data_IF_824915307873
#
_entry.id   IF_824915307873
#
_cell.length_a   1.000
_cell.length_b   1.000
_cell.length_c   1.000
_cell.angle_alpha   90.00
_cell.angle_beta   90.00
_cell.angle_gamma   90.00
#
_symmetry.space_group_name_H-M   'P 1'
#
loop_
_entity.id
_entity.type
_entity.pdbx_description
1 polymer ?
#
# COMPACT_ATOMS: atom_id res chain seq x y z
N UNK A 1 6.11 15.06 -27.29
CA UNK A 1 6.05 15.30 -26.14
C UNK A 1 6.16 16.93 -25.50
N UNK A 2 5.00 17.36 -25.68
CA UNK A 2 4.86 18.80 -24.64
C UNK A 2 4.17 18.92 -23.58
N UNK A 3 5.13 19.62 -22.57
CA UNK A 3 5.09 19.54 -21.30
C UNK A 3 4.72 20.75 -21.08
N UNK A 4 2.71 20.13 -20.46
CA UNK A 4 1.94 21.54 -20.45
C UNK A 4 2.60 22.30 -19.26
N UNK A 5 1.88 23.67 -19.21
CA UNK A 5 2.61 24.62 -18.41
C UNK A 5 3.35 24.44 -17.52
N UNK A 6 4.18 24.84 -16.99
CA UNK A 6 5.27 24.50 -15.52
C UNK A 6 4.49 25.03 -14.43
N UNK A 7 3.48 23.88 -13.71
CA UNK A 7 2.83 24.82 -12.14
C UNK A 7 3.21 25.57 -11.37
N UNK A 8 3.10 26.52 -11.07
CA UNK A 8 3.63 27.23 -10.25
C UNK A 8 4.61 27.08 -8.87
N UNK A 9 5.72 27.35 -8.81
CA UNK A 9 6.83 27.50 -8.02
C UNK A 9 6.46 26.48 -6.91
N UNK A 10 5.42 27.28 -6.21
CA UNK A 10 4.60 26.76 -5.19
C UNK A 10 3.62 25.46 -5.09
N UNK A 11 3.12 25.34 -6.05
CA UNK A 11 2.46 24.11 -6.58
C UNK A 11 3.50 22.80 -6.08
N UNK A 12 4.78 22.69 -7.00
CA UNK A 12 5.66 21.80 -7.08
C UNK A 12 6.10 21.62 -5.19
N UNK A 13 6.51 22.58 -4.96
CA UNK A 13 6.68 22.56 -3.03
C UNK A 13 5.86 21.98 -2.31
N UNK A 14 4.50 22.35 -2.73
CA UNK A 14 3.16 21.89 -1.83
C UNK A 14 3.30 20.17 -2.22
N UNK A 15 3.19 19.86 -3.85
CA UNK A 15 3.32 18.43 -3.68
C UNK A 15 4.33 17.70 -3.11
N UNK A 16 5.35 18.11 -3.24
CA UNK A 16 6.75 17.80 -2.49
C UNK A 16 6.60 17.57 -0.65
N UNK A 17 6.17 18.74 -0.56
CA UNK A 17 5.49 18.57 0.85
C UNK A 17 4.91 17.57 1.76
N UNK A 18 3.65 17.15 0.48
CA UNK A 18 2.42 16.46 0.28
C UNK A 18 3.40 14.70 -0.11
N UNK A 19 3.74 14.72 -0.47
CA UNK A 19 4.60 13.31 -0.94
C UNK A 19 5.63 12.93 0.39
N UNK A 20 6.10 14.35 0.88
CA UNK A 20 7.11 13.82 1.89
C UNK A 20 6.74 12.67 3.48
N UNK A 21 5.51 14.13 3.12
CA UNK A 21 4.37 13.47 4.67
C UNK A 21 3.94 12.45 4.69
N UNK A 22 3.50 12.02 3.44
CA UNK A 22 3.10 10.56 2.94
C UNK A 22 4.39 9.34 3.12
N UNK A 23 5.20 9.67 3.01
CA UNK A 23 6.78 8.70 3.07
C UNK A 23 6.72 8.47 5.22
N UNK A 24 6.55 9.99 5.29
CA UNK A 24 6.95 10.02 7.20
C UNK A 24 5.56 9.29 7.80
N UNK A 25 4.10 9.65 7.19
CA UNK A 25 3.14 8.49 7.96
C UNK A 25 3.00 7.30 7.78
N UNK A 26 3.74 7.38 6.29
CA UNK A 26 3.76 5.19 6.54
C UNK A 26 4.76 4.94 7.37
N UNK A 27 5.86 5.88 7.49
CA UNK A 27 6.76 4.85 8.13
C UNK A 27 6.37 5.39 9.59
N UNK A 28 6.04 6.44 10.09
CA UNK A 28 5.23 6.87 11.24
C UNK A 28 4.41 5.78 12.45
N UNK A 29 3.54 5.51 11.02
CA UNK A 29 2.18 4.13 11.20
C UNK A 29 2.86 3.00 12.06
N UNK A 30 3.75 2.66 10.80
CA UNK A 30 4.52 1.32 10.48
C UNK A 30 4.99 1.32 11.99
N UNK A 31 5.68 1.92 12.81
CA UNK A 31 6.73 2.05 13.60
C UNK A 31 5.83 1.92 14.46
N UNK A 32 4.79 3.02 14.80
CA UNK A 32 4.32 3.03 15.85
C UNK A 32 3.49 1.44 16.26
N UNK A 33 2.93 1.00 14.91
CA UNK A 33 2.13 -0.64 15.24
C UNK A 33 3.26 -1.71 15.70
N UNK A 34 4.43 -1.44 14.86
CA UNK A 34 5.53 -2.75 15.99
C UNK A 34 5.55 -2.53 16.95
N UNK A 35 5.93 -1.60 17.96
CA UNK A 35 6.37 -1.16 19.37
C UNK A 35 5.28 -1.15 19.94
N UNK A 36 3.82 -1.14 19.33
CA UNK A 36 2.32 -1.50 20.10
C UNK A 36 2.10 -2.95 20.42
N UNK A 37 2.50 -3.79 19.12
CA UNK A 37 2.59 -4.95 18.84
C UNK A 37 3.33 -5.98 19.48
N UNK A 38 4.36 -5.12 20.35
CA UNK A 38 5.59 -6.50 21.34
C UNK A 38 5.64 -7.08 21.06
N UNK A 39 6.74 -7.33 19.66
CA UNK A 39 6.97 -8.37 19.22
C UNK A 39 7.52 -9.38 20.04
N UNK A 40 7.56 -10.57 20.19
CA UNK A 40 7.50 -12.16 20.35
C UNK A 40 7.08 -12.55 21.83
N UNK A 41 6.03 -11.43 22.18
CA UNK A 41 5.16 -12.03 23.61
C UNK A 41 3.94 -12.69 23.03
N UNK A 42 3.56 -13.12 21.80
CA UNK A 42 2.62 -14.16 21.80
C UNK A 42 3.15 -14.59 20.39
N UNK A 43 2.08 -15.64 19.58
CA UNK A 43 2.10 -15.50 18.42
C UNK A 43 1.42 -14.32 17.44
N UNK A 44 -0.23 -13.99 18.11
CA UNK A 44 -0.71 -13.04 17.89
C UNK A 44 -0.01 -11.47 17.32
N UNK A 45 1.10 -11.56 18.74
CA UNK A 45 1.97 -10.17 18.43
C UNK A 45 2.51 -9.78 16.94
N UNK A 46 2.94 -11.02 16.11
CA UNK A 46 3.67 -10.94 14.81
C UNK A 46 2.56 -10.79 14.11
N UNK A 47 1.21 -11.07 13.88
CA UNK A 47 -0.12 -10.74 12.68
C UNK A 47 0.77 -8.87 12.81
N UNK A 48 0.25 -8.21 13.73
CA UNK A 48 0.38 -6.87 13.69
C UNK A 48 1.39 -6.14 13.00
N UNK A 49 2.60 -6.86 12.89
CA UNK A 49 3.89 -6.60 13.14
C UNK A 49 4.20 -6.83 11.09
N UNK A 50 3.67 -8.16 10.97
CA UNK A 50 4.15 -8.93 9.13
C UNK A 50 3.05 -7.84 8.30
N UNK A 51 1.93 -7.29 8.62
CA UNK A 51 1.00 -6.37 8.15
C UNK A 51 0.49 -5.13 7.97
N UNK A 52 1.42 -4.48 8.77
CA UNK A 52 1.65 -3.26 8.72
C UNK A 52 3.15 -2.90 8.04
N UNK A 53 3.92 -3.50 8.25
CA UNK A 53 4.99 -3.71 6.95
C UNK A 53 5.21 -4.02 5.65
N UNK A 54 3.85 -4.65 5.40
CA UNK A 54 3.23 -5.08 4.14
C UNK A 54 2.02 -4.11 3.65
N UNK A 55 1.26 -3.59 4.26
CA UNK A 55 0.40 -2.66 3.88
C UNK A 55 0.55 -1.42 4.47
N UNK A 56 1.26 -0.81 5.85
CA UNK A 56 1.39 0.34 5.93
C UNK A 56 2.61 1.08 5.08
N UNK A 57 3.43 0.44 5.30
CA UNK A 57 4.79 0.48 4.38
C UNK A 57 5.16 0.20 2.92
N UNK A 58 5.62 -1.05 2.83
CA UNK A 58 5.87 -1.91 1.80
C UNK A 58 4.97 -1.75 0.40
N UNK A 59 3.77 -1.88 0.81
CA UNK A 59 2.63 -1.21 -0.35
C UNK A 59 2.58 -0.07 -1.25
N UNK A 60 2.17 0.78 0.13
CA UNK A 60 2.09 2.36 -0.63
C UNK A 60 3.71 2.99 -0.84
N UNK A 61 4.56 2.54 -0.15
CA UNK A 61 5.89 3.01 -0.85
C UNK A 61 6.54 2.42 -2.35
N UNK A 62 5.83 1.13 -2.47
CA UNK A 62 6.00 0.77 -3.91
C UNK A 62 5.36 1.43 -4.85
N UNK A 63 4.03 1.81 -4.75
CA UNK A 63 3.30 2.87 -5.66
C UNK A 63 3.53 4.20 -5.97
N UNK A 64 3.84 4.74 -4.50
CA UNK A 64 4.84 6.54 -4.54
C UNK A 64 5.96 6.17 -5.38
N UNK A 65 7.08 5.15 -5.47
CA UNK A 65 8.40 5.36 -6.14
C UNK A 65 7.87 5.81 -7.48
N UNK A 66 6.83 5.56 -8.43
CA UNK A 66 6.22 6.20 -9.15
C UNK A 66 5.67 7.83 -9.60
N UNK A 67 5.85 7.83 -8.27
CA UNK A 67 5.58 9.70 -8.22
C UNK A 67 6.68 10.08 -8.91
N UNK A 68 6.20 11.50 -9.91
CA UNK A 68 7.19 12.14 -10.67
C UNK A 68 7.89 13.42 -9.84
N UNK A 69 7.01 13.86 -8.84
CA UNK A 69 7.77 15.15 -7.97
C UNK A 69 7.81 14.19 -6.18
N UNK A 70 7.31 13.42 -5.87
CA UNK A 70 7.56 12.88 -4.89
C UNK A 70 7.71 11.84 -4.33
N UNK A 71 8.51 10.99 -5.04
CA UNK A 71 9.85 10.12 -4.89
C UNK A 71 10.75 10.49 -4.25
N UNK A 72 11.53 9.59 -3.71
CA UNK A 72 12.89 10.03 -2.98
C UNK A 72 13.84 9.79 -4.13
N UNK A 73 13.56 8.83 -4.70
CA UNK A 73 13.91 7.96 -5.99
C UNK A 73 13.46 8.67 -7.64
N UNK A 74 13.24 9.98 -7.91
CA UNK A 74 13.22 10.39 -8.43
C UNK A 74 14.54 10.80 -9.54
N UNK A 75 15.23 10.32 -9.53
CA UNK A 75 16.73 10.72 -10.39
C UNK A 75 17.09 9.25 -10.97
N UNK A 76 16.34 8.55 -9.92
CA UNK A 76 16.88 7.33 -10.85
C UNK A 76 16.14 6.62 -12.04
N UNK A 77 16.65 5.96 -12.90
CA UNK A 77 16.11 4.95 -13.99
C UNK A 77 14.69 4.57 -13.63
N UNK A 78 13.96 4.41 -15.05
CA UNK A 78 12.82 3.76 -15.08
C UNK A 78 12.62 1.92 -14.16
N UNK A 79 13.93 1.74 -14.87
CA UNK A 79 14.66 0.23 -15.05
C UNK A 79 14.69 0.16 -13.14
N UNK A 80 15.53 1.05 -12.61
CA UNK A 80 15.72 0.91 -11.05
C UNK A 80 14.28 1.38 -10.09
N UNK A 81 13.43 1.79 -10.65
CA UNK A 81 12.07 1.75 -10.34
C UNK A 81 11.40 0.78 -10.11
N UNK A 82 11.54 0.17 -11.60
CA UNK A 82 10.39 -1.44 -11.40
C UNK A 82 11.14 -2.48 -10.93
N UNK A 83 12.52 -2.21 -11.03
CA UNK A 83 12.95 -3.44 -9.82
C UNK A 83 13.23 -3.06 -8.06
N UNK A 84 13.16 -1.59 -7.88
CA UNK A 84 12.49 -1.40 -6.19
C UNK A 84 10.74 -1.44 -6.05
N UNK A 85 10.29 -1.64 -7.01
CA UNK A 85 8.78 -1.99 -6.77
C UNK A 85 8.14 -3.31 -7.28
N UNK A 86 8.71 -4.39 -7.86
CA UNK A 86 8.90 -5.52 -8.19
C UNK A 86 9.11 -6.16 -6.56
N UNK A 87 10.73 -5.52 -5.82
CA UNK A 87 11.26 -6.46 -4.90
C UNK A 87 10.43 -5.98 -3.30
N UNK A 88 9.71 -4.27 -3.10
CA UNK A 88 8.73 -4.16 -2.24
C UNK A 88 7.19 -4.81 -1.96
N UNK A 89 7.35 -5.00 -3.55
CA UNK A 89 5.52 -6.19 -3.84
C UNK A 89 5.68 -7.30 -3.66
N UNK A 90 6.91 -7.92 -3.75
CA UNK A 90 7.62 -9.36 -3.30
C UNK A 90 7.25 -9.02 -1.51
N UNK A 91 8.30 -8.45 -0.85
CA UNK A 91 8.26 -8.18 0.39
C UNK A 91 6.93 -7.99 0.97
N UNK A 92 5.71 -7.38 0.38
CA UNK A 92 4.62 -7.48 0.73
C UNK A 92 4.14 -8.36 0.42
N UNK A 93 3.91 -9.40 -0.31
CA UNK A 93 3.22 -10.61 -0.95
C UNK A 93 3.77 -11.83 0.58
N UNK A 94 5.42 -11.50 0.69
CA UNK A 94 5.97 -12.51 1.85
C UNK A 94 5.90 -12.08 3.41
N UNK A 95 5.52 -10.80 3.86
CA UNK A 95 5.20 -10.21 5.07
C UNK A 95 3.68 -10.75 5.35
N UNK A 96 2.61 -10.60 4.15
CA UNK A 96 1.54 -10.56 4.44
C UNK A 96 0.93 -12.13 4.80
N UNK A 97 1.68 -13.28 4.23
CA UNK A 97 1.63 -14.39 4.14
C UNK A 97 2.10 -15.27 5.36
N UNK A 98 3.38 -14.14 6.03
CA UNK A 98 4.03 -14.52 7.59
C UNK A 98 3.06 -14.34 8.59
N UNK A 99 2.12 -13.10 8.15
CA UNK A 99 1.16 -12.46 8.93
C UNK A 99 0.20 -13.40 8.81
N UNK A 100 -0.69 -13.70 8.19
CA UNK A 100 -1.99 -14.44 7.74
C UNK A 100 -1.37 -15.69 8.37
N UNK A 101 -0.06 -16.40 8.47
CA UNK A 101 0.34 -17.65 9.22
C UNK A 101 0.57 -17.79 10.74
N UNK A 102 0.99 -16.39 11.27
CA UNK A 102 0.82 -16.32 12.50
C UNK A 102 -0.32 -16.40 13.05
N UNK A 103 -1.46 -15.44 12.82
CA UNK A 103 -2.93 -15.11 13.23
C UNK A 103 -3.63 -16.56 12.90
N UNK A 104 -3.63 -17.32 11.80
CA UNK A 104 -4.04 -18.65 12.14
C UNK A 104 -3.43 -19.51 12.94
N UNK A 105 -2.36 -19.37 13.22
CA UNK A 105 -1.44 -20.36 14.26
C UNK A 105 -1.96 -19.84 15.51
N UNK A 106 -2.30 -19.02 15.74
CA UNK A 106 -2.46 -18.06 17.14
C UNK A 106 -4.09 -18.82 17.41
N UNK A 107 -4.94 -18.00 16.53
CA UNK A 107 -6.12 -18.74 16.58
C UNK A 107 -6.62 -19.81 16.69
N UNK A 108 -5.58 -20.75 16.40
CA UNK A 108 -5.53 -22.52 16.41
C UNK A 108 -5.34 -23.04 17.74
N UNK A 109 -4.69 -22.35 18.31
CA UNK A 109 -4.08 -22.77 19.85
C UNK A 109 -4.96 -22.24 20.74
N UNK A 110 -5.82 -21.26 20.40
CA UNK A 110 -6.50 -20.44 21.01
C UNK A 110 -7.86 -20.68 21.10
N UNK A 111 -8.11 -22.06 20.23
CA UNK A 111 -9.79 -22.45 19.63
C UNK A 111 -10.57 -21.27 19.28
N UNK A 112 -10.12 -20.54 18.94
CA UNK A 112 -10.83 -19.24 18.21
C UNK A 112 -11.44 -19.34 17.16
N UNK A 113 -12.53 -18.78 16.36
CA UNK A 113 -13.11 -19.11 15.52
C UNK A 113 -12.18 -18.00 13.97
N UNK A 114 -12.44 -18.56 13.31
CA UNK A 114 -12.13 -17.75 12.03
C UNK A 114 -12.69 -16.97 11.17
N UNK A 115 -12.46 -16.17 10.15
CA UNK A 115 -13.41 -15.29 9.52
C UNK A 115 -14.93 -14.24 10.03
N UNK A 116 -14.44 -14.48 11.01
CA UNK A 116 -15.88 -14.23 12.09
C UNK A 116 -16.06 -12.17 11.93
N UNK A 117 -14.92 -11.52 11.48
CA UNK A 117 -15.03 -10.24 11.44
C UNK A 117 -14.79 -9.86 10.30
N UNK A 118 -15.05 -8.09 9.84
CA UNK A 118 -15.04 -7.75 8.44
C UNK A 118 -13.58 -7.31 8.58
N UNK A 119 -12.58 -7.34 9.09
CA UNK A 119 -11.29 -7.24 9.62
C UNK A 119 -10.47 -8.20 8.59
N UNK A 120 -11.03 -9.81 9.12
CA UNK A 120 -10.78 -11.00 8.42
C UNK A 120 -11.37 -11.38 6.98
N UNK A 121 -12.62 -11.01 6.79
CA UNK A 121 -12.71 -11.34 5.71
C UNK A 121 -12.25 -10.37 4.67
N UNK A 122 -12.14 -8.85 5.01
CA UNK A 122 -11.62 -8.10 3.51
C UNK A 122 -9.99 -8.14 3.88
N UNK A 123 -9.57 -8.52 4.78
CA UNK A 123 -7.82 -9.07 5.09
C UNK A 123 -7.52 -9.87 4.07
N UNK A 124 -8.15 -11.63 4.03
CA UNK A 124 -8.37 -12.20 3.25
C UNK A 124 -8.53 -12.01 1.76
N UNK A 125 -9.51 -11.25 1.66
CA UNK A 125 -9.57 -10.77 0.12
C UNK A 125 -8.58 -9.67 -0.25
N UNK A 126 -7.99 -8.73 0.73
CA UNK A 126 -6.83 -7.87 0.52
C UNK A 126 -5.49 -8.82 -0.11
N UNK A 127 -5.35 -9.85 0.64
CA UNK A 127 -4.32 -10.72 0.32
C UNK A 127 -4.53 -11.43 -0.84
N UNK A 128 -5.66 -12.37 -1.19
CA UNK A 128 -5.88 -12.81 -2.69
C UNK A 128 -5.22 -11.37 -3.36
N UNK A 129 -6.26 -10.40 -3.96
CA UNK A 129 -6.03 -9.71 -4.72
C UNK A 129 -4.84 -8.89 -4.57
N UNK A 130 -3.72 -8.83 -3.53
CA UNK A 130 -2.51 -8.32 -3.87
C UNK A 130 -1.78 -9.42 -4.34
N UNK A 131 -1.62 -11.03 -4.50
CA UNK A 131 -1.22 -12.08 -5.48
C UNK A 131 -1.47 -11.66 -6.24
N UNK A 132 -2.67 -11.73 -6.71
CA UNK A 132 -3.25 -11.33 -8.50
C UNK A 132 -2.30 -10.56 -8.59
N UNK A 133 -2.40 -9.34 -8.49
CA UNK A 133 -1.38 -8.53 -8.73
C UNK A 133 -0.01 -8.74 -8.64
N UNK A 134 0.36 -9.10 -7.74
CA UNK A 134 1.82 -10.06 -7.74
C UNK A 134 2.05 -10.74 -9.52
N UNK A 135 1.11 -11.95 -9.66
CA UNK A 135 1.22 -12.19 -10.89
C UNK A 135 0.84 -11.65 -12.07
N UNK A 136 -0.04 -10.34 -11.96
CA UNK A 136 -0.21 -9.43 -12.86
C UNK A 136 0.82 -8.95 -13.45
N UNK A 137 1.75 -8.23 -12.43
CA UNK A 137 2.78 -7.61 -12.43
C UNK A 137 4.25 -8.43 -13.13
N UNK A 138 4.30 -9.88 -12.48
CA UNK A 138 5.06 -10.78 -13.28
C UNK A 138 5.21 -11.09 -14.32
N UNK A 139 3.80 -11.08 -14.98
CA UNK A 139 3.21 -10.83 -16.43
C UNK A 139 3.60 -10.16 -17.09
N UNK A 140 3.82 -8.85 -16.94
CA UNK A 140 4.50 -7.91 -17.32
C UNK A 140 6.05 -7.66 -17.52
N UNK A 141 6.54 -8.16 -16.54
CA UNK A 141 7.67 -8.30 -16.38
C UNK A 141 8.24 -9.09 -17.33
N UNK A 142 7.53 -10.58 -17.65
CA UNK A 142 8.30 -11.29 -18.87
C UNK A 142 7.04 -11.75 -19.92
N UNK A 143 6.58 -10.44 -20.59
CA UNK A 143 5.74 -10.69 -21.58
C UNK A 143 5.60 -11.64 -22.17
N UNK A 144 7.30 -11.72 -22.98
CA UNK A 144 7.90 -12.66 -23.93
C UNK A 144 7.60 -14.37 -24.00
N UNK A 145 7.79 -14.48 -22.56
CA UNK A 145 8.10 -15.96 -22.07
C UNK A 145 6.44 -16.71 -21.81
N UNK A 146 5.19 -15.32 -21.25
CA UNK A 146 4.08 -15.68 -20.92
C UNK A 146 3.53 -15.34 -22.56
N UNK A 147 4.03 -15.23 -23.39
CA UNK A 147 3.15 -15.02 -25.05
C UNK A 147 2.20 -13.86 -24.96
N UNK A 148 2.44 -12.60 -23.69
CA UNK A 148 1.07 -11.59 -23.85
C UNK A 148 1.47 -10.90 -24.93
N UNK A 149 0.02 -10.47 -25.99
CA UNK A 149 0.16 -10.05 -27.07
C UNK A 149 -0.27 -8.19 -26.63
N UNK A 150 -1.50 -8.55 -25.63
CA UNK A 150 -1.98 -7.18 -25.25
C UNK A 150 -1.19 -6.50 -24.04
N UNK A 151 0.33 -6.24 -23.89
CA UNK A 151 0.81 -5.74 -23.22
C UNK A 151 0.39 -4.65 -22.38
N UNK A 152 -0.15 -3.16 -23.53
CA UNK A 152 -0.77 -2.44 -22.85
C UNK A 152 -2.11 -2.20 -22.62
N UNK A 153 -2.70 -2.95 -22.60
CA UNK A 153 -4.06 -3.20 -21.91
C UNK A 153 -3.68 -4.07 -20.47
N UNK A 154 -2.88 -4.90 -20.47
CA UNK A 154 -2.44 -5.63 -18.84
C UNK A 154 -1.51 -4.59 -18.23
N UNK A 155 -1.07 -3.88 -18.58
CA UNK A 155 -0.43 -2.93 -18.31
C UNK A 155 -1.62 -1.97 -16.82
N UNK A 156 -2.49 -1.38 -18.21
CA UNK A 156 -4.02 -0.61 -17.90
C UNK A 156 -4.60 -1.16 -16.63
N UNK A 157 -4.84 -2.80 -16.74
CA UNK A 157 -5.41 -3.04 -15.60
C UNK A 157 -4.91 -3.19 -13.89
N UNK A 158 -3.18 -3.78 -14.37
CA UNK A 158 -2.49 -3.88 -13.62
C UNK A 158 -2.55 -2.12 -12.53
N UNK A 159 -2.18 -1.07 -13.71
CA UNK A 159 -2.66 -0.06 -12.62
C UNK A 159 -3.77 0.37 -12.45
N UNK A 160 -4.86 -0.13 -12.71
CA UNK A 160 -5.75 0.21 -12.29
C UNK A 160 -6.52 -0.37 -10.70
N UNK A 161 -5.99 -1.74 -11.18
CA UNK A 161 -6.78 -2.46 -10.22
C UNK A 161 -5.51 -2.72 -8.94
N UNK A 162 -4.15 -2.20 -9.19
CA UNK A 162 -3.43 -2.16 -8.20
C UNK A 162 -4.27 -0.67 -7.28
N UNK A 163 -4.74 0.32 -7.58
CA UNK A 163 -5.03 1.37 -6.94
C UNK A 163 -6.06 0.61 -6.05
N UNK A 164 -6.96 -0.03 -6.59
CA UNK A 164 -8.17 -0.87 -5.85
C UNK A 164 -7.78 -1.84 -4.65
N UNK A 165 -7.03 -1.98 -5.02
CA UNK A 165 -6.09 -3.47 -4.10
C UNK A 165 -5.47 -2.37 -2.70
N UNK A 166 -4.85 -1.08 -3.61
CA UNK A 166 -4.07 -0.25 -2.28
C UNK A 166 -5.35 0.65 -1.29
N UNK A 167 -6.35 0.88 -2.16
CA UNK A 167 -7.61 1.19 -1.12
C UNK A 167 -8.34 0.05 -0.65
N UNK A 168 -8.31 -1.06 -0.74
CA UNK A 168 -8.71 -2.47 0.01
C UNK A 168 -7.79 -2.48 1.05
N UNK A 169 -6.76 -2.51 0.67
CA UNK A 169 -5.51 -2.69 2.12
C UNK A 169 -5.79 -1.57 3.20
N UNK A 170 -5.73 -0.22 2.67
CA UNK A 170 -6.26 0.88 3.48
C UNK A 170 -7.26 0.41 4.57
N UNK A 171 -8.24 0.19 3.88
CA UNK A 171 -9.62 -0.14 4.42
C UNK A 171 -9.33 -1.30 5.76
N UNK A 172 -8.44 -2.44 4.65
CA UNK A 172 -8.71 -3.75 5.72
C UNK A 172 -7.36 -3.23 7.33
N UNK A 173 -6.75 -2.59 7.01
CA UNK A 173 -5.53 -1.36 8.15
C UNK A 173 -6.57 -0.58 8.81
N UNK A 174 -7.92 0.14 8.29
CA UNK A 174 -8.54 0.79 9.53
C UNK A 174 -9.35 -0.27 9.80
N UNK A 175 -9.71 -1.44 9.37
CA UNK A 175 -10.81 -2.42 10.47
C UNK A 175 -10.13 -2.95 11.53
N UNK A 176 -8.49 -3.02 11.43
CA UNK A 176 -7.76 -3.79 12.06
C UNK A 176 -7.54 -2.79 13.49
N UNK A 177 -7.14 -1.53 13.12
CA UNK A 177 -7.77 -0.16 14.01
C UNK A 177 -9.11 -0.03 14.82
N UNK A 178 -9.81 -0.69 13.81
CA UNK A 178 -11.05 -0.28 15.02
C UNK A 178 -11.16 -2.08 15.56
N UNK A 179 -10.30 -2.97 15.80
CA UNK A 179 -9.97 -4.03 16.34
C UNK A 179 -10.09 -3.81 18.30
N UNK A 180 -10.92 -4.47 18.80
CA UNK A 180 -10.66 -4.77 20.54
C UNK A 180 -9.29 -4.76 20.51
N UNK A 181 -8.47 -5.42 19.89
CA UNK A 181 -6.69 -5.43 20.80
C UNK A 181 -6.25 -4.29 20.29
N UNK A 182 -6.50 -3.40 19.53
CA UNK A 182 -5.71 -1.79 18.91
C UNK A 182 -6.76 -1.07 20.28
N UNK A 183 -7.72 -0.82 20.13
CA UNK A 183 -8.80 -0.22 21.17
C UNK A 183 -8.50 -0.33 22.69
N UNK A 184 -8.18 -1.49 23.20
CA UNK A 184 -7.51 -1.60 24.33
C UNK A 184 -6.52 -0.56 24.87
N UNK A 185 -5.47 -0.31 24.22
CA UNK A 185 -4.22 -0.11 23.94
C UNK A 185 -4.40 1.60 23.81
N UNK A 186 -4.96 1.63 22.67
CA UNK A 186 -5.10 3.53 22.32
C UNK A 186 -6.54 3.72 22.25
N UNK A 187 -6.67 4.77 22.77
CA UNK A 187 -8.21 5.64 23.31
C UNK A 187 -8.26 6.66 23.10
N UNK A 188 -9.23 7.39 22.87
CA UNK A 188 -9.99 8.70 22.95
C UNK A 188 -9.41 9.64 21.32
N UNK A 189 -9.45 10.72 22.04
CA UNK A 189 -8.30 11.35 20.67
C UNK A 189 -7.39 11.05 19.58
N UNK A 190 -6.79 9.93 20.32
CA UNK A 190 -5.38 9.21 19.78
C UNK A 190 -5.90 8.04 18.90
N UNK A 191 -6.70 7.50 19.29
CA UNK A 191 -7.35 6.91 18.15
C UNK A 191 -7.57 7.13 17.12
N UNK A 192 -8.87 8.16 17.39
CA UNK A 192 -9.14 8.99 16.02
C UNK A 192 -8.15 8.98 15.09
N UNK A 193 -6.82 9.56 15.56
CA UNK A 193 -5.45 10.26 15.17
C UNK A 193 -5.56 8.86 14.11
N UNK A 194 -5.71 7.93 14.83
CA UNK A 194 -4.44 6.79 14.41
C UNK A 194 -5.56 6.15 13.04
N UNK A 195 -6.63 6.22 13.25
CA UNK A 195 -7.97 6.29 12.40
C UNK A 195 -7.89 6.38 10.88
N UNK A 196 -6.96 7.96 11.32
CA UNK A 196 -7.22 9.05 9.82
C UNK A 196 -5.79 8.26 9.28
N UNK A 197 -4.70 8.08 9.96
CA UNK A 197 -3.40 8.14 9.02
C UNK A 197 -3.20 7.53 8.23
N UNK A 198 -3.83 5.85 7.79
CA UNK A 198 -4.09 5.06 6.85
C UNK A 198 -4.55 5.80 5.54
N UNK A 199 -5.41 6.63 5.88
CA UNK A 199 -5.90 7.39 4.77
C UNK A 199 -4.75 8.67 3.95
N UNK A 200 -4.12 9.29 4.46
CA UNK A 200 -2.93 10.20 4.10
C UNK A 200 -2.29 9.61 3.17
N UNK A 201 -1.95 8.31 3.07
CA UNK A 201 -0.82 7.88 2.20
C UNK A 201 -1.58 7.41 0.70
N UNK A 202 -2.81 7.15 1.31
CA UNK A 202 -3.48 6.52 -0.07
C UNK A 202 -4.43 7.87 -1.26
N UNK A 203 -4.75 8.80 -0.07
CA UNK A 203 -5.28 10.27 -0.96
C UNK A 203 -4.37 10.18 -2.06
N UNK A 204 -2.54 10.75 -1.44
CA UNK A 204 -1.64 10.82 -2.30
C UNK A 204 -1.60 10.07 -3.50
N UNK A 205 -1.81 8.42 -3.32
CA UNK A 205 -1.69 7.60 -4.30
C UNK A 205 -3.23 7.89 -5.48
N UNK A 206 -4.19 8.05 -4.79
CA UNK A 206 -5.32 8.08 -5.77
C UNK A 206 -5.02 9.30 -6.64
N UNK A 207 -4.55 10.59 -6.17
CA UNK A 207 -4.25 11.82 -6.66
C UNK A 207 -2.97 11.53 -7.86
N UNK A 208 -2.35 11.02 -7.09
CA UNK A 208 -0.49 10.66 -8.47
C UNK A 208 -1.54 10.14 -9.63
N UNK A 209 -1.92 8.93 -9.06
CA UNK A 209 -2.96 8.03 -10.02
C UNK A 209 -3.38 8.66 -11.25
N UNK A 210 -4.47 9.30 -10.68
CA UNK A 210 -5.42 10.08 -11.70
C UNK A 210 -4.29 11.41 -12.51
N UNK A 211 -3.91 11.95 -11.83
CA UNK A 211 -3.01 12.64 -12.54
C UNK A 211 -2.27 12.50 -13.94
N UNK A 212 -2.10 10.80 -13.60
CA UNK A 212 -1.42 10.00 -15.22
C UNK A 212 -2.06 9.64 -15.49
N UNK A 213 -3.54 9.18 -15.39
CA UNK A 213 -4.54 8.30 -16.13
C UNK A 213 -5.56 9.35 -17.01
N UNK A 214 -5.63 10.40 -16.34
CA UNK A 214 -6.91 11.43 -17.14
C UNK A 214 -5.91 12.60 -17.59
N UNK A 215 -6.53 12.07 -19.38
CA UNK A 215 -6.04 13.32 -20.13
C UNK A 215 -6.11 14.27 -19.54
N UNK A 216 -4.66 15.50 -20.13
CA UNK A 216 -4.77 16.74 -19.70
C UNK A 216 -5.82 17.43 -20.41
N UNK A 217 -6.81 18.27 -20.24
CA UNK A 217 -7.70 18.80 -21.11
C UNK A 217 -6.72 19.94 -21.73
N UNK A 218 -6.77 20.10 -22.98
CA UNK A 218 -6.09 20.84 -24.35
C UNK A 218 -6.97 21.96 -23.91
N UNK A 219 -7.04 23.11 -22.80
CA UNK A 219 -7.19 24.57 -22.94
C UNK A 219 -6.64 24.53 -24.01
N UNK A 220 -7.38 24.84 -25.05
CA UNK A 220 -7.61 26.19 -26.59
C UNK A 220 -7.65 27.14 -26.18
N UNK A 221 -6.86 28.13 -26.11
CA UNK A 221 -7.07 29.66 -26.22
C UNK A 221 -6.70 30.15 -27.43
#
# INVERSE_FOLDING_TARGET
MQVGPPGSRASRWLRRGTGLLAHLVALGLTLFLLLLSRPGTSLFSWHPVFMSIAFCLCLPEAILLFSPENSPFCLCSRLVKVWLHWTAQTLVVVAATLGLVFIVSSKNRSELPHLVSWHSLLGVLTLAATCGQALCGLSLRFPQLLRISAVAQLRLYHVTCGLVVCLLATFTVVLGICSDWFQAQVKGVAWYFCLALPFYPALVIVNQTADVQLPKKRVHV
#
